data_IF_351701335733
#
_entry.id   IF_351701335733
#
_cell.length_a   1.000
_cell.length_b   1.000
_cell.length_c   1.000
_cell.angle_alpha   90.00
_cell.angle_beta   90.00
_cell.angle_gamma   90.00
#
_symmetry.space_group_name_H-M   'P 1'
#
loop_
_entity.id
_entity.type
_entity.pdbx_description
1 polymer ?
#
# COMPACT_ATOMS: atom_id res chain seq x y z
N UNK A 1 7.83 18.76 12.73
CA UNK A 1 6.71 18.60 11.53
C UNK A 1 6.32 17.73 11.08
N UNK A 2 5.00 17.40 10.13
CA UNK A 2 4.33 16.29 9.73
C UNK A 2 5.40 14.94 9.27
N UNK A 3 6.12 15.30 8.42
CA UNK A 3 6.75 14.35 7.71
C UNK A 3 7.91 14.07 8.46
N UNK A 4 8.59 14.37 9.60
CA UNK A 4 8.87 13.66 10.50
C UNK A 4 8.58 13.00 11.57
N UNK A 5 7.40 12.91 11.36
CA UNK A 5 6.42 12.18 12.57
C UNK A 5 5.96 10.96 11.88
N UNK A 6 5.54 11.04 10.54
CA UNK A 6 5.35 10.10 9.41
C UNK A 6 7.07 8.99 9.40
N UNK A 7 7.89 9.84 9.23
CA UNK A 7 9.50 8.93 9.32
C UNK A 7 9.61 7.93 10.57
N UNK A 8 9.06 8.41 11.34
CA UNK A 8 9.15 7.64 13.18
C UNK A 8 8.20 7.15 12.93
N UNK A 9 7.26 6.88 13.09
CA UNK A 9 5.98 6.10 13.10
C UNK A 9 6.13 4.76 11.83
N UNK A 10 6.71 4.96 11.05
CA UNK A 10 7.22 3.85 9.97
C UNK A 10 8.06 3.09 10.73
N UNK A 11 9.34 4.12 11.08
CA UNK A 11 10.03 3.33 12.01
C UNK A 11 10.21 2.40 12.54
N UNK A 12 9.37 3.26 13.75
CA UNK A 12 8.79 2.46 14.97
C UNK A 12 7.32 1.15 14.06
N UNK A 13 7.05 0.99 13.45
CA UNK A 13 6.18 0.36 12.90
C UNK A 13 4.33 0.58 13.53
N UNK A 14 4.83 2.00 14.05
CA UNK A 14 3.33 2.39 14.35
C UNK A 14 2.45 2.66 13.00
N UNK A 15 2.70 2.86 11.78
CA UNK A 15 2.14 2.95 10.69
C UNK A 15 2.91 2.01 9.56
N UNK A 16 1.79 1.11 8.98
CA UNK A 16 1.72 0.45 7.45
C UNK A 16 1.48 1.09 6.62
N UNK A 17 2.36 1.40 5.62
CA UNK A 17 1.87 1.98 4.53
C UNK A 17 1.04 1.11 3.62
N UNK A 18 0.60 0.03 3.28
CA UNK A 18 -0.17 -0.62 2.50
C UNK A 18 -1.05 -1.55 4.15
N UNK A 19 -2.27 -0.99 4.76
CA UNK A 19 -3.34 -1.02 5.20
C UNK A 19 -4.32 -0.57 4.83
N UNK A 20 -5.22 -1.56 4.23
CA UNK A 20 -6.63 -1.28 3.49
C UNK A 20 -7.30 -0.10 4.26
N UNK A 21 -8.77 0.41 3.84
CA UNK A 21 -8.90 0.15 2.42
C UNK A 21 -8.28 0.60 1.51
N UNK A 22 -7.74 -0.43 0.49
CA UNK A 22 -6.94 0.15 -1.08
C UNK A 22 -7.52 -0.26 -1.99
N UNK A 23 -7.53 0.36 -2.99
CA UNK A 23 -8.21 -0.56 -4.55
C UNK A 23 -6.48 -0.60 -5.42
N UNK A 24 -7.43 -1.18 -6.29
CA UNK A 24 -6.09 -1.07 -7.66
C UNK A 24 -6.51 -0.34 -8.23
N UNK A 25 -5.73 -0.04 -9.45
CA UNK A 25 -5.73 0.96 -10.09
C UNK A 25 -7.16 0.77 -11.17
N UNK A 26 -7.64 -0.46 -11.28
CA UNK A 26 -9.04 -0.66 -12.29
C UNK A 26 -10.02 -0.26 -10.85
N UNK A 27 -9.98 0.02 -10.03
CA UNK A 27 -11.02 0.19 -9.07
C UNK A 27 -11.68 -1.03 -8.06
N UNK A 28 -10.84 -1.78 -8.26
CA UNK A 28 -10.90 -3.18 -7.69
C UNK A 28 -10.29 -3.14 -6.92
N UNK A 29 -11.17 -3.92 -5.44
CA UNK A 29 -10.41 -3.96 -3.96
C UNK A 29 -9.40 -4.58 -4.25
N UNK A 30 -8.49 -4.24 -3.31
CA UNK A 30 -7.07 -5.07 -2.54
C UNK A 30 -6.88 -5.48 -1.57
N UNK A 31 -7.00 -4.58 -0.59
CA UNK A 31 -7.10 -4.78 0.87
C UNK A 31 -8.07 -4.62 1.42
N UNK A 32 -9.03 -4.78 2.40
CA UNK A 32 -10.19 -4.57 3.25
C UNK A 32 -9.79 -3.81 4.71
N UNK A 33 -10.51 -2.58 5.20
CA UNK A 33 -10.04 -2.28 6.34
C UNK A 33 -9.95 -2.45 7.33
N UNK A 34 -8.51 -2.23 7.50
CA UNK A 34 -7.35 -2.63 8.37
C UNK A 34 -6.32 -3.91 8.24
N UNK A 35 -6.76 -4.56 6.85
CA UNK A 35 -5.86 -5.78 6.65
C UNK A 35 -4.19 -5.21 5.79
N UNK A 36 -3.36 -5.68 5.87
CA UNK A 36 -2.03 -5.66 5.81
C UNK A 36 -1.63 -6.68 5.29
N UNK A 37 -1.31 -7.10 4.03
CA UNK A 37 -0.55 -7.74 3.38
C UNK A 37 0.72 -8.33 3.96
N UNK A 38 1.12 -9.76 3.73
CA UNK A 38 2.09 -10.12 4.20
C UNK A 38 2.98 -9.81 3.12
N UNK A 39 4.91 -9.68 3.47
CA UNK A 39 5.88 -9.49 3.00
C UNK A 39 6.26 -10.05 1.59
N UNK A 40 5.74 -11.77 1.77
CA UNK A 40 5.93 -12.38 0.72
C UNK A 40 4.18 -13.99 1.19
N UNK A 41 3.83 -13.49 0.04
CA UNK A 41 3.94 -13.32 -1.37
C UNK A 41 3.28 -11.94 -1.87
N UNK A 42 2.50 -11.59 -0.88
CA UNK A 42 1.47 -10.12 -1.86
C UNK A 42 2.41 -9.38 -2.04
N UNK A 43 3.68 -8.26 -0.83
CA UNK A 43 3.76 -7.16 -1.21
C UNK A 43 5.44 -7.23 -1.79
N UNK A 44 6.22 -9.18 -2.16
CA UNK A 44 6.89 -8.63 -2.86
C UNK A 44 6.46 -9.23 -4.44
N UNK A 45 5.46 -9.47 -4.50
CA UNK A 45 5.33 -9.90 -5.75
C UNK A 45 3.90 -9.18 -6.68
N UNK A 46 3.97 -8.15 -5.82
CA UNK A 46 3.02 -6.99 -6.62
C UNK A 46 3.42 -6.23 -8.07
N UNK A 47 2.68 -7.17 -9.05
CA UNK A 47 2.53 -6.60 -9.93
C UNK A 47 1.47 -5.88 -10.88
N UNK A 48 1.16 -4.93 -9.89
CA UNK A 48 -0.47 -3.85 -10.19
C UNK A 48 0.03 -2.51 -9.61
N UNK A 49 -0.60 -1.61 -9.95
CA UNK A 49 -0.43 -0.16 -9.69
C UNK A 49 -1.65 0.29 -8.33
N UNK A 50 -1.24 0.66 -7.41
CA UNK A 50 -3.09 1.57 -6.80
C UNK A 50 -3.91 2.32 -7.45
N UNK A 51 -4.83 2.21 -7.01
CA UNK A 51 -6.07 3.66 -7.53
C UNK A 51 -5.36 5.15 -7.57
N UNK A 52 -5.62 6.27 -8.14
CA UNK A 52 -4.76 7.28 -8.33
C UNK A 52 -3.32 7.53 -8.78
N UNK A 53 -2.78 6.36 -9.60
CA UNK A 53 -1.74 6.12 -10.19
C UNK A 53 -2.36 6.33 -12.03
N UNK A 54 -1.97 7.19 -12.65
CA UNK A 54 -1.89 7.02 -14.36
C UNK A 54 -1.10 6.26 -15.11
N UNK A 55 -0.16 6.02 -14.81
CA UNK A 55 1.27 4.70 -14.99
C UNK A 55 0.16 3.92 -15.41
N UNK A 56 0.32 2.83 -16.42
CA UNK A 56 0.33 1.37 -16.58
C UNK A 56 1.63 0.58 -16.33
N UNK A 57 0.69 -0.84 -15.63
CA UNK A 57 2.13 -1.71 -15.16
C UNK A 57 2.83 -2.26 -16.52
N UNK A 58 3.93 -2.15 -16.80
CA UNK A 58 4.36 -2.57 -18.33
C UNK A 58 4.19 -4.46 -18.28
N UNK A 59 3.17 -4.59 -18.87
CA UNK A 59 2.74 -6.32 -19.44
C UNK A 59 4.08 -6.67 -20.58
#
# INVERSE_FOLDING_TARGET
>A
NEASKAIIDLSMGAIHPFTGPINKQDGSAWLAEGETPPNFPDLLTMDFYVEGIDAKYPN
#
